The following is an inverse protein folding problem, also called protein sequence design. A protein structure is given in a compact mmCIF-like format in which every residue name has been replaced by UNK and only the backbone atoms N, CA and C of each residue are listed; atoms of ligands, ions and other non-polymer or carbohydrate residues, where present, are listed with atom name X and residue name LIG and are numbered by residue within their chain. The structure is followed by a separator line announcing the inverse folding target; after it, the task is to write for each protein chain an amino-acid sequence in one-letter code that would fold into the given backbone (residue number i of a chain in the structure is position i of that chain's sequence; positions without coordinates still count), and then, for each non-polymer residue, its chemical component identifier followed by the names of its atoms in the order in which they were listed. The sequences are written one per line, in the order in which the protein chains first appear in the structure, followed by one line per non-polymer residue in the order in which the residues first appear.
data_IF_890289299888
#
_entry.id   IF_890289299888
#
_cell.length_a   1.000
_cell.length_b   1.000
_cell.length_c   1.000
_cell.angle_alpha   90.00
_cell.angle_beta   90.00
_cell.angle_gamma   90.00
#
_symmetry.space_group_name_H-M   'P 1'
#
loop_
_entity.id
_entity.type
_entity.pdbx_description
1 polymer ?
#
# COMPACT_ATOMS: atom_id res chain seq x y z
N UNK A 1 -27.56 9.91 -26.59
CA UNK A 1 -28.00 9.21 -26.03
C UNK A 1 -27.35 7.92 -25.26
N UNK A 2 -27.07 7.11 -24.21
CA UNK A 2 -26.22 6.80 -23.26
C UNK A 2 -26.53 5.70 -22.68
N UNK A 3 -25.93 4.84 -23.41
CA UNK A 3 -26.62 2.81 -23.60
C UNK A 3 -25.82 2.58 -22.79
N UNK A 4 -26.10 2.05 -21.60
CA UNK A 4 -25.62 0.80 -20.54
C UNK A 4 -25.35 -0.20 -21.01
N UNK A 5 -24.16 -0.76 -20.72
CA UNK A 5 -23.79 -2.40 -21.37
C UNK A 5 -23.69 -3.37 -20.04
N UNK A 6 -24.72 -2.82 -19.47
CA UNK A 6 -24.85 -3.66 -18.20
C UNK A 6 -23.61 -4.99 -17.97
N UNK A 7 -22.18 -4.38 -17.44
CA UNK A 7 -21.33 -5.47 -17.23
C UNK A 7 -21.17 -6.36 -17.95
N UNK A 8 -21.37 -6.31 -19.59
CA UNK A 8 -20.52 -6.56 -20.83
C UNK A 8 -18.50 -6.47 -20.34
N UNK A 9 -17.83 -7.60 -19.94
CA UNK A 9 -16.74 -7.62 -19.73
C UNK A 9 -16.31 -7.68 -21.38
N UNK A 10 -15.20 -7.18 -21.64
CA UNK A 10 -14.71 -7.14 -23.20
C UNK A 10 -13.31 -8.25 -23.13
N UNK A 11 -13.31 -9.71 -23.61
CA UNK A 11 -12.36 -10.44 -23.43
C UNK A 11 -12.03 -10.86 -24.57
N UNK A 12 -12.28 -10.02 -26.03
CA UNK A 12 -11.73 -10.27 -27.02
C UNK A 12 -11.20 -8.64 -27.70
N UNK A 13 -9.93 -8.31 -28.61
CA UNK A 13 -10.16 -7.23 -29.19
C UNK A 13 -10.57 -6.82 -30.06
N UNK A 14 -11.89 -6.90 -30.12
CA UNK A 14 -13.29 -5.66 -30.79
C UNK A 14 -14.53 -5.78 -30.10
N UNK A 15 -14.72 -4.75 -30.08
CA UNK A 15 -16.27 -4.78 -29.53
C UNK A 15 -17.05 -4.16 -31.04
N UNK A 16 -18.06 -5.06 -31.02
CA UNK A 16 -19.10 -4.94 -32.14
C UNK A 16 -20.41 -4.77 -31.74
N UNK A 17 -20.62 -3.71 -32.28
CA UNK A 17 -22.35 -2.84 -31.60
C UNK A 17 -22.86 -3.13 -33.12
N UNK A 18 -24.11 -3.65 -33.13
CA UNK A 18 -25.45 -3.68 -34.11
C UNK A 18 -26.72 -3.44 -33.13
N UNK A 19 -27.60 -2.39 -34.22
CA UNK A 19 -28.53 -1.91 -33.80
C UNK A 19 -29.32 -2.56 -34.46
N UNK A 20 -30.83 -2.77 -34.24
CA UNK A 20 -32.03 -3.48 -34.83
C UNK A 20 -33.10 -2.32 -34.65
N UNK A 21 -33.85 -2.14 -35.82
CA UNK A 21 -35.02 -1.15 -35.61
C UNK A 21 -36.14 -2.32 -35.66
N UNK A 22 -37.21 -1.67 -35.12
CA UNK A 22 -38.90 -2.48 -34.54
C UNK A 22 -39.57 -1.99 -35.96
N UNK A 23 -39.00 -1.14 -36.50
CA UNK A 23 -39.65 -0.17 -37.67
C UNK A 23 -39.11 0.01 -38.94
N UNK A 24 -39.45 -0.06 -40.13
CA UNK A 24 -39.11 0.32 -41.42
C UNK A 24 -38.03 1.64 -40.91
N UNK A 25 -36.58 1.81 -40.90
CA UNK A 25 -36.16 3.29 -41.26
C UNK A 25 -36.24 4.06 -42.20
N UNK A 26 -36.84 5.09 -42.30
CA UNK A 26 -36.78 6.28 -43.20
C UNK A 26 -35.96 6.44 -44.10
N UNK A 27 -34.63 6.84 -43.54
CA UNK A 27 -33.36 7.27 -43.00
C UNK A 27 -32.32 6.54 -42.94
N UNK A 28 -31.01 6.53 -43.42
CA UNK A 28 -29.71 5.75 -42.92
C UNK A 28 -29.53 6.83 -42.16
N UNK A 29 -29.36 5.30 -40.61
CA UNK A 29 -28.62 5.93 -39.98
C UNK A 29 -27.06 6.66 -39.70
N UNK A 30 -26.72 7.60 -39.87
CA UNK A 30 -25.64 8.24 -39.49
C UNK A 30 -25.16 8.27 -38.42
N UNK A 31 -24.40 7.67 -37.69
CA UNK A 31 -23.22 7.78 -36.64
C UNK A 31 -22.18 8.20 -36.97
N UNK A 32 -21.98 9.81 -36.20
CA UNK A 32 -21.12 10.59 -36.22
C UNK A 32 -19.79 10.55 -35.03
N UNK A 33 -19.90 9.88 -34.05
CA UNK A 33 -18.79 9.12 -33.21
C UNK A 33 -19.61 8.42 -32.42
N UNK A 34 -18.40 7.66 -31.88
CA UNK A 34 -19.08 6.48 -30.23
C UNK A 34 -17.59 6.87 -28.91
N UNK A 35 -17.66 7.51 -28.23
CA UNK A 35 -16.85 7.15 -27.10
C UNK A 35 -17.36 6.25 -26.02
N UNK A 36 -16.04 4.88 -26.09
CA UNK A 36 -15.93 3.73 -25.49
C UNK A 36 -15.46 3.98 -24.29
N UNK A 37 -16.33 4.41 -22.50
CA UNK A 37 -15.60 4.34 -21.56
C UNK A 37 -15.38 2.71 -21.25
N UNK A 38 -13.64 2.73 -21.60
CA UNK A 38 -13.54 0.70 -21.23
C UNK A 38 -12.53 1.85 -20.08
N UNK A 39 -13.50 0.86 -18.26
CA UNK A 39 -12.93 0.62 -17.62
C UNK A 39 -11.81 -0.51 -17.56
N UNK A 40 -10.47 -0.66 -17.29
CA UNK A 40 -9.60 -1.45 -16.82
C UNK A 40 -10.26 -2.53 -16.08
N UNK A 41 -10.85 -3.67 -16.35
CA UNK A 41 -11.12 -4.02 -14.51
C UNK A 41 -9.59 -4.27 -14.26
N UNK A 42 -9.30 -3.58 -14.07
CA UNK A 42 -8.04 -3.16 -12.46
C UNK A 42 -7.89 -4.50 -11.53
N UNK A 43 -7.52 -5.73 -12.38
CA UNK A 43 -7.22 -6.56 -11.77
C UNK A 43 -8.26 -7.11 -10.53
N UNK A 44 -9.34 -7.17 -11.04
CA UNK A 44 -10.61 -7.63 -10.25
C UNK A 44 -10.18 -8.36 -8.72
N UNK A 45 -9.97 -7.53 -7.29
CA UNK A 45 -9.57 -7.94 -6.56
C UNK A 45 -10.04 -9.44 -6.03
N UNK A 46 -9.48 -10.20 -6.31
CA UNK A 46 -10.59 -11.77 -6.22
C UNK A 46 -10.55 -12.06 -4.74
N UNK A 47 -9.47 -11.64 -3.85
CA UNK A 47 -9.68 -11.85 -2.81
C UNK A 47 -9.46 -10.75 -1.77
N UNK A 48 -10.98 -10.08 -0.59
CA UNK A 48 -10.58 -8.76 -0.59
C UNK A 48 -10.64 -9.38 1.30
N UNK A 49 -9.98 -8.15 2.36
CA UNK A 49 -9.48 -8.55 3.59
C UNK A 49 -9.91 -7.08 3.84
N UNK A 50 -11.13 -7.24 5.10
CA UNK A 50 -11.54 -5.95 5.92
C UNK A 50 -10.39 -5.19 6.94
N UNK A 51 -10.06 -4.18 6.97
CA UNK A 51 -8.88 -3.44 7.81
C UNK A 51 -9.41 -1.91 8.71
N UNK A 52 -8.75 -1.94 9.78
CA UNK A 52 -9.14 -0.43 10.19
C UNK A 52 -7.94 0.20 9.70
N UNK A 53 -8.20 1.48 9.55
CA UNK A 53 -7.68 2.39 9.76
C UNK A 53 -7.11 3.13 11.18
N UNK A 54 -5.53 3.78 11.30
CA UNK A 54 -5.26 4.25 12.19
C UNK A 54 -6.01 5.73 12.22
N UNK A 55 -6.25 6.38 13.59
CA UNK A 55 -7.17 7.66 13.22
C UNK A 55 -6.30 8.62 12.51
N UNK A 56 -7.11 9.72 12.24
CA UNK A 56 -6.39 10.78 11.03
C UNK A 56 -4.89 11.64 11.49
N UNK A 57 -4.38 12.00 11.59
CA UNK A 57 -3.11 12.65 11.83
C UNK A 57 -3.50 14.11 13.05
N UNK A 58 -3.10 14.08 13.80
CA UNK A 58 -3.50 15.11 14.70
C UNK A 58 -3.90 16.57 14.39
N UNK A 59 -4.71 17.20 14.12
CA UNK A 59 -5.15 18.65 13.88
C UNK A 59 -5.22 18.74 12.25
N UNK A 60 -5.25 17.22 12.18
CA UNK A 60 -5.20 17.10 10.08
C UNK A 60 -6.32 15.86 9.89
N UNK A 61 -7.81 15.95 10.11
CA UNK A 61 -8.86 15.61 9.43
C UNK A 61 -8.92 14.52 8.14
N UNK A 62 -7.95 15.06 7.30
CA UNK A 62 -7.97 14.90 5.69
C UNK A 62 -7.18 13.64 5.67
N UNK A 63 -6.37 13.29 6.35
CA UNK A 63 -5.08 12.77 6.18
C UNK A 63 -4.93 11.60 6.83
N UNK A 64 -5.18 10.38 6.58
CA UNK A 64 -4.40 8.83 7.49
C UNK A 64 -3.78 8.59 6.61
N UNK A 65 -2.47 8.19 7.75
CA UNK A 65 -1.36 7.54 7.26
C UNK A 65 -1.24 6.50 8.00
N UNK A 66 -0.83 5.18 7.30
CA UNK A 66 -0.42 3.98 8.03
C UNK A 66 0.74 3.58 7.57
N UNK A 67 1.78 2.67 7.86
CA UNK A 67 2.02 1.35 7.23
C UNK A 67 1.30 -0.11 7.09
N UNK A 68 1.80 -0.51 6.36
CA UNK A 68 1.19 -1.75 5.87
C UNK A 68 2.40 -2.90 6.33
N UNK A 69 1.82 -3.71 6.97
CA UNK A 69 2.98 -5.00 7.47
C UNK A 69 3.31 -5.85 6.52
N UNK A 70 2.85 -5.81 5.30
CA UNK A 70 3.45 -6.88 4.44
C UNK A 70 3.56 -6.28 3.17
N UNK A 71 4.63 -6.37 2.43
CA UNK A 71 5.23 -6.21 0.92
C UNK A 71 4.22 -6.92 -0.16
N UNK A 72 2.61 -7.01 0.11
CA UNK A 72 1.59 -7.66 -1.24
C UNK A 72 1.64 -6.21 -1.57
N UNK A 73 1.81 -6.20 -2.99
CA UNK A 73 0.90 -5.87 -4.22
C UNK A 73 -0.77 -5.55 -3.68
N UNK A 74 -1.27 -3.98 -3.71
CA UNK A 74 -3.25 -4.34 -3.61
C UNK A 74 -3.06 -3.67 -4.78
N UNK A 75 -4.23 -4.64 -5.59
CA UNK A 75 -5.48 -4.16 -6.40
C UNK A 75 -6.07 -3.25 -6.69
N UNK A 76 -6.28 -3.21 -4.89
CA UNK A 76 -7.48 -2.00 -4.94
C UNK A 76 -7.78 -1.73 -3.47
N UNK A 77 -8.13 -0.76 -3.28
CA UNK A 77 -8.46 -0.02 -1.54
C UNK A 77 -10.31 0.36 -2.04
N UNK A 78 -10.76 0.10 -0.88
CA UNK A 78 -12.19 0.57 -0.52
C UNK A 78 -12.28 1.28 0.51
N UNK A 79 -12.63 2.65 0.96
CA UNK A 79 -12.18 3.57 1.89
C UNK A 79 -13.69 3.93 2.33
N UNK A 80 -13.62 3.59 3.61
CA UNK A 80 -15.67 3.49 4.33
C UNK A 80 -15.76 4.68 5.11
N UNK A 81 -15.90 6.01 5.33
CA UNK A 81 -16.01 6.71 6.23
C UNK A 81 -16.96 6.02 7.46
N UNK A 82 -16.43 6.77 8.69
CA UNK A 82 -17.29 5.76 9.68
C UNK A 82 -19.01 6.76 10.09
N UNK A 83 -18.10 7.89 10.31
CA UNK A 83 -18.90 9.08 10.00
C UNK A 83 -19.20 10.22 9.28
N UNK A 84 -20.16 10.61 8.82
CA UNK A 84 -20.92 11.73 8.17
C UNK A 84 -21.71 10.80 6.07
N UNK A 85 -22.53 11.72 6.26
CA UNK A 85 -23.49 11.07 5.32
C UNK A 85 -23.19 11.41 3.71
N UNK A 86 -21.48 11.11 3.42
CA UNK A 86 -20.51 11.85 2.56
C UNK A 86 -19.90 10.95 1.43
N UNK A 87 -20.04 12.04 0.38
CA UNK A 87 -19.29 11.49 -0.93
C UNK A 87 -17.98 11.95 -0.35
N UNK A 88 -17.07 11.98 -0.11
CA UNK A 88 -15.96 11.92 -0.03
C UNK A 88 -14.59 11.72 -1.11
N UNK A 89 -14.03 12.66 -1.42
CA UNK A 89 -13.01 12.37 -2.89
C UNK A 89 -11.60 12.31 -2.19
N UNK A 90 -11.02 10.97 -3.12
CA UNK A 90 -9.81 10.84 -1.74
C UNK A 90 -8.89 10.61 -3.26
N UNK A 91 -7.49 10.41 -2.68
CA UNK A 91 -5.94 9.80 -3.57
C UNK A 91 -5.35 9.35 -2.28
N UNK A 92 -5.36 8.30 -3.15
CA UNK A 92 -4.20 7.31 -2.44
C UNK A 92 -2.73 7.42 -2.76
N UNK A 93 -1.89 7.41 -2.10
CA UNK A 93 -0.62 7.77 -2.14
C UNK A 93 0.28 7.12 -1.36
N UNK A 94 1.09 6.18 -2.04
CA UNK A 94 2.46 5.51 -1.51
C UNK A 94 3.83 5.65 -1.58
N UNK A 95 4.51 5.24 -0.60
CA UNK A 95 5.88 5.39 -0.72
C UNK A 95 6.41 4.35 0.12
N UNK A 96 7.70 3.89 0.04
CA UNK A 96 8.68 2.64 0.65
C UNK A 96 9.51 3.23 1.42
N UNK A 97 10.05 4.22 1.61
CA UNK A 97 11.03 5.18 2.50
C UNK A 97 10.72 6.44 3.02
N UNK A 98 10.79 6.50 3.87
CA UNK A 98 10.30 8.50 4.49
C UNK A 98 10.54 9.36 3.75
N UNK A 99 12.17 8.98 3.06
CA UNK A 99 12.73 10.28 2.54
C UNK A 99 12.75 10.53 1.06
N UNK A 100 11.66 9.37 0.62
CA UNK A 100 10.82 9.34 -0.79
C UNK A 100 9.71 10.30 -0.75
N UNK A 101 9.51 11.19 -2.16
CA UNK A 101 8.18 12.16 -2.15
C UNK A 101 6.94 10.72 -2.23
N UNK A 102 5.73 11.33 -1.88
CA UNK A 102 4.68 10.37 -2.26
C UNK A 102 4.16 9.95 -3.57
N UNK A 103 3.61 8.97 -4.20
CA UNK A 103 3.70 9.11 -5.06
C UNK A 103 2.10 8.69 -5.03
N UNK A 104 1.31 8.91 -6.50
CA UNK A 104 0.12 8.36 -6.64
C UNK A 104 0.00 7.03 -7.25
N UNK A 105 -0.74 6.83 -6.25
CA UNK A 105 -1.28 5.38 -6.52
C UNK A 105 -2.97 4.65 -6.80
N UNK A 106 -3.50 5.71 -6.58
CA UNK A 106 -4.93 5.66 -7.09
C UNK A 106 -5.75 6.91 -6.63
N UNK A 107 -7.08 7.08 -7.21
CA UNK A 107 -7.93 7.63 -6.97
C UNK A 107 -9.08 7.68 -7.51
N UNK A 108 -10.31 7.88 -5.96
CA UNK A 108 -11.77 7.80 -6.38
C UNK A 108 -12.27 8.26 -5.28
N UNK A 109 -13.26 7.74 -4.77
CA UNK A 109 -14.36 8.44 -4.14
C UNK A 109 -14.54 7.55 -2.52
N UNK A 110 -14.46 7.55 -1.38
CA UNK A 110 -15.13 7.21 0.01
C UNK A 110 -16.76 7.52 0.18
N UNK A 111 -17.34 6.10 1.00
CA UNK A 111 -18.60 6.32 0.79
C UNK A 111 -19.37 5.54 1.94
N UNK A 112 -19.84 6.04 2.89
CA UNK A 112 -20.12 5.85 4.11
C UNK A 112 -21.08 4.83 3.96
N UNK A 113 -21.73 4.20 2.36
CA UNK A 113 -22.59 3.24 2.01
C UNK A 113 -21.30 2.01 1.57
N UNK A 114 -20.51 2.26 1.43
CA UNK A 114 -19.39 1.46 1.11
C UNK A 114 -19.09 1.13 -0.22
N UNK A 115 -19.64 2.08 -1.18
CA UNK A 115 -19.18 2.68 -2.24
C UNK A 115 -18.72 1.69 -3.59
N UNK A 116 -17.34 2.46 -4.15
CA UNK A 116 -16.66 0.93 -4.88
C UNK A 116 -15.27 1.24 -4.69
N UNK A 117 -14.79 0.16 -5.17
CA UNK A 117 -13.04 -0.13 -5.13
C UNK A 117 -12.25 0.91 -6.11
N UNK A 118 -11.50 1.37 -5.67
CA UNK A 118 -10.21 2.37 -6.10
C UNK A 118 -9.11 1.38 -6.13
N UNK A 119 -9.00 1.17 -7.92
CA UNK A 119 -8.02 0.57 -8.36
C UNK A 119 -6.82 1.58 -8.05
N UNK A 120 -5.62 0.56 -7.87
CA UNK A 120 -4.58 0.85 -7.36
C UNK A 120 -3.29 0.43 -8.45
N UNK A 121 -2.29 1.14 -8.59
CA UNK A 121 -1.54 0.83 -9.79
C UNK A 121 -0.94 -0.64 -9.49
N UNK A 122 -0.99 -1.10 -8.47
CA UNK A 122 -0.38 -2.49 -8.13
C UNK A 122 1.04 -2.78 -7.65
N UNK A 123 1.52 -1.76 -6.71
CA UNK A 123 3.07 -1.24 -6.10
C UNK A 123 2.51 -1.79 -5.03
N UNK A 124 3.52 -2.30 -3.98
CA UNK A 124 3.58 -2.89 -2.95
C UNK A 124 4.40 -2.01 -1.85
N UNK A 125 3.88 -0.35 -1.56
CA UNK A 125 4.34 0.68 -1.05
C UNK A 125 4.39 0.18 1.25
N UNK A 126 5.46 0.37 1.46
CA UNK A 126 5.84 0.46 3.04
C UNK A 126 4.49 1.25 3.39
N UNK A 127 4.28 2.14 3.48
CA UNK A 127 3.63 3.48 3.91
C UNK A 127 2.65 3.34 3.21
N UNK A 128 1.26 3.99 3.27
CA UNK A 128 0.51 4.64 2.20
C UNK A 128 -0.24 5.98 3.05
N UNK A 129 -0.89 6.85 2.07
CA UNK A 129 -1.47 7.74 2.76
C UNK A 129 -2.69 8.07 2.06
N UNK A 130 -4.09 7.87 3.03
CA UNK A 130 -4.85 8.38 2.55
C UNK A 130 -5.17 9.92 2.42
N UNK A 131 -5.44 10.86 1.29
CA UNK A 131 -5.75 11.94 1.55
C UNK A 131 -7.23 12.50 0.85
N UNK A 132 -8.14 13.17 1.65
CA UNK A 132 -9.11 13.26 1.14
C UNK A 132 -9.28 15.17 0.27
N UNK A 133 -9.98 15.44 -0.03
CA UNK A 133 -9.64 16.67 -1.02
C UNK A 133 -10.16 17.92 0.16
N UNK A 134 -9.41 18.79 -0.68
CA UNK A 134 -9.83 19.89 0.42
C UNK A 134 -10.70 20.88 0.72
N UNK A 135 -11.70 20.36 0.04
CA UNK A 135 -13.09 20.80 -0.09
C UNK A 135 -14.34 20.33 0.66
N UNK A 136 -13.76 18.80 1.42
CA UNK A 136 -14.35 17.88 2.20
C UNK A 136 -13.90 18.31 3.78
N UNK A 137 -14.76 17.37 4.38
CA UNK A 137 -14.65 17.42 5.89
C UNK A 137 -13.53 16.59 6.16
N UNK A 138 -12.94 15.81 5.51
CA UNK A 138 -12.37 14.42 5.22
C UNK A 138 -12.54 13.61 6.57
N UNK A 139 -12.17 12.83 7.25
CA UNK A 139 -12.10 11.91 7.95
C UNK A 139 -12.28 12.61 9.61
N UNK A 140 -13.07 12.66 10.34
CA UNK A 140 -13.15 13.15 11.85
C UNK A 140 -12.78 11.96 12.72
N UNK A 141 -12.95 10.65 12.17
CA UNK A 141 -12.72 9.40 12.64
C UNK A 141 -12.25 8.36 11.74
N UNK A 142 -11.35 7.19 11.92
CA UNK A 142 -11.07 6.47 11.41
C UNK A 142 -11.40 5.52 10.33
N UNK A 143 -11.50 6.07 9.25
CA UNK A 143 -11.90 5.27 8.40
C UNK A 143 -12.01 3.64 8.14
N UNK A 144 -13.11 2.47 7.90
CA UNK A 144 -13.08 1.23 7.89
C UNK A 144 -12.48 1.25 6.13
N UNK A 145 -11.83 0.23 6.23
CA UNK A 145 -10.94 -0.23 4.98
C UNK A 145 -11.23 -1.37 4.07
N UNK A 146 -10.66 -1.64 3.32
CA UNK A 146 -11.55 -2.96 2.46
C UNK A 146 -10.16 -3.12 1.14
N UNK A 147 -9.10 -3.86 1.74
CA UNK A 147 -7.83 -3.81 0.79
C UNK A 147 -8.67 -5.63 0.12
N UNK A 148 -8.08 -5.02 -1.89
CA UNK A 148 -8.44 -6.37 -2.66
C UNK A 148 -7.12 -6.22 -2.90
N UNK A 149 -6.76 -7.70 -2.97
CA UNK A 149 -5.35 -8.55 -3.83
C UNK A 149 -5.94 -9.14 -5.24
N UNK A 150 -4.50 -8.91 -5.69
CA UNK A 150 -4.92 -9.82 -6.95
C UNK A 150 -4.34 -11.39 -6.78
N UNK A 151 -5.08 -12.25 -7.81
CA UNK A 151 -4.59 -14.01 -7.27
C UNK A 151 -3.20 -14.01 -7.34
N UNK A 152 -2.78 -14.80 -6.41
CA UNK A 152 -1.56 -15.31 -6.36
C UNK A 152 -1.43 -16.81 -6.41
N UNK A 153 -1.24 -17.89 -7.36
CA UNK A 153 -1.12 -19.14 -7.40
C UNK A 153 0.41 -19.75 -5.83
N UNK A 154 0.41 -20.51 -5.31
CA UNK A 154 1.44 -21.48 -5.10
C UNK A 154 2.13 -22.26 -5.62
N UNK A 155 3.03 -22.82 -5.83
CA UNK A 155 3.44 -23.93 -6.18
C UNK A 155 4.22 -24.87 -5.20
N UNK A 156 4.32 -25.80 -4.52
CA UNK A 156 5.15 -26.37 -3.69
C UNK A 156 5.18 -28.04 -3.81
N UNK A 157 6.53 -28.60 -3.89
CA UNK A 157 6.17 -29.97 -3.64
C UNK A 157 5.71 -30.52 -2.20
N UNK A 158 5.08 -31.46 -1.96
CA UNK A 158 4.97 -32.25 -0.80
C UNK A 158 5.26 -33.59 -0.62
N UNK A 159 6.24 -34.12 0.65
CA UNK A 159 6.10 -35.66 0.42
C UNK A 159 5.91 -36.22 1.58
N UNK A 160 5.00 -37.26 1.37
CA UNK A 160 4.70 -38.18 2.92
C UNK A 160 2.75 -38.19 2.81
N UNK A 161 2.25 -38.56 3.71
CA UNK A 161 0.37 -38.62 3.71
C UNK A 161 -0.48 -37.02 4.09
N UNK A 162 -1.43 -36.68 3.29
CA UNK A 162 -1.88 -35.85 3.93
C UNK A 162 -3.06 -35.91 4.88
N UNK A 163 -3.08 -35.02 5.38
CA UNK A 163 -3.22 -33.27 5.03
C UNK A 163 -1.64 -32.19 5.27
N UNK A 164 -1.64 -31.99 4.29
CA UNK A 164 -0.65 -30.80 4.25
C UNK A 164 -0.49 -29.25 4.98
N UNK A 165 -0.37 -28.50 5.73
CA UNK A 165 -0.03 -27.69 6.26
C UNK A 165 0.76 -26.37 5.47
N UNK A 166 0.59 -25.53 5.04
CA UNK A 166 0.70 -24.55 4.45
C UNK A 166 1.00 -23.19 5.49
N UNK A 167 1.99 -23.20 6.07
CA UNK A 167 2.63 -21.85 6.45
C UNK A 167 3.45 -20.77 5.38
N UNK A 168 2.85 -19.86 5.74
CA UNK A 168 3.33 -18.61 5.04
C UNK A 168 3.69 -17.22 6.33
N UNK A 169 4.63 -16.51 5.86
CA UNK A 169 4.68 -14.88 6.65
C UNK A 169 6.29 -15.16 7.26
N UNK A 170 6.77 -16.69 7.52
CA UNK A 170 7.73 -16.69 7.97
C UNK A 170 9.31 -15.87 7.06
N UNK A 171 9.74 -14.67 7.78
CA UNK A 171 10.65 -13.87 7.19
C UNK A 171 11.96 -14.48 7.25
N UNK A 172 12.48 -15.64 8.08
CA UNK A 172 13.41 -16.52 8.39
C UNK A 172 13.18 -17.61 7.07
N UNK A 173 12.50 -17.70 6.44
CA UNK A 173 11.91 -18.87 6.01
C UNK A 173 13.43 -18.77 4.43
N UNK A 174 14.15 -19.86 4.13
CA UNK A 174 15.50 -19.94 3.54
C UNK A 174 14.68 -19.74 2.21
N UNK A 175 15.16 -19.19 1.47
CA UNK A 175 14.57 -18.84 -0.25
C UNK A 175 15.43 -19.93 -0.90
N UNK A 176 14.87 -20.99 -1.46
CA UNK A 176 15.77 -22.53 -2.33
C UNK A 176 15.15 -21.66 -3.80
N UNK A 177 16.12 -21.57 -4.48
CA UNK A 177 16.22 -20.67 -6.14
C UNK A 177 15.80 -22.24 -6.37
N UNK A 178 14.60 -22.79 -6.80
CA UNK A 178 13.94 -23.79 -7.85
C UNK A 178 12.75 -22.70 -7.93
N UNK A 179 13.25 -23.10 -9.91
CA UNK A 179 12.30 -22.52 -10.81
C UNK A 179 11.26 -23.64 -10.82
N UNK A 180 9.66 -22.83 -11.24
CA UNK A 180 8.27 -23.32 -11.33
C UNK A 180 9.02 -24.67 -12.24
N UNK A 181 9.42 -24.72 -13.43
CA UNK A 181 9.62 -25.78 -14.23
C UNK A 181 10.65 -26.55 -13.33
N UNK A 182 11.49 -26.61 -12.56
CA UNK A 182 12.10 -27.85 -11.63
C UNK A 182 11.00 -28.61 -11.46
N UNK A 183 10.45 -27.20 -10.29
CA UNK A 183 9.42 -28.03 -9.48
C UNK A 183 7.79 -29.14 -10.37
N UNK A 184 7.51 -28.72 -11.15
CA UNK A 184 7.13 -29.55 -12.21
C UNK A 184 7.68 -30.57 -12.89
N UNK A 185 8.91 -31.05 -13.43
CA UNK A 185 9.61 -31.89 -13.59
C UNK A 185 10.15 -32.90 -12.58
N UNK A 186 9.92 -32.56 -11.22
CA UNK A 186 10.04 -33.25 -10.16
C UNK A 186 9.09 -34.49 -10.10
N UNK A 187 9.33 -35.93 -9.74
CA UNK A 187 8.78 -37.20 -9.76
C UNK A 187 7.47 -37.19 -8.94
N UNK A 188 6.59 -36.53 -8.70
CA UNK A 188 5.19 -36.19 -8.38
C UNK A 188 4.32 -36.18 -9.42
N UNK A 189 2.98 -36.70 -9.14
CA UNK A 189 2.00 -36.33 -10.68
C UNK A 189 1.54 -35.00 -9.32
N UNK A 190 1.74 -33.99 -10.84
CA UNK A 190 0.47 -32.65 -10.46
C UNK A 190 -0.86 -33.02 -10.09
N UNK A 191 -1.32 -32.37 -9.08
CA UNK A 191 -2.43 -32.58 -8.45
C UNK A 191 -2.53 -30.89 -8.18
N UNK A 192 -4.19 -30.73 -7.87
CA UNK A 192 -4.98 -29.11 -7.48
C UNK A 192 -5.34 -29.19 -5.83
N UNK A 193 -4.22 -28.60 -5.08
CA UNK A 193 -4.77 -28.56 -3.81
C UNK A 193 -5.55 -27.40 -3.81
N UNK A 194 -7.03 -28.39 -3.28
CA UNK A 194 -7.34 -27.00 -2.87
C UNK A 194 -6.98 -26.41 -1.17
N UNK A 195 -7.65 -25.25 -0.79
CA UNK A 195 -7.62 -24.36 0.51
C UNK A 195 -8.89 -25.05 1.33
N UNK A 196 -8.68 -25.55 2.22
CA UNK A 196 -9.84 -26.41 2.94
C UNK A 196 -10.36 -25.89 3.92
N UNK A 197 -9.43 -24.40 4.56
CA UNK A 197 -9.90 -23.44 5.54
C UNK A 197 -8.94 -22.34 5.72
N UNK A 198 -9.25 -21.24 5.50
CA UNK A 198 -8.38 -20.11 5.92
C UNK A 198 -8.94 -19.04 6.90
N UNK A 199 -8.14 -19.03 7.69
CA UNK A 199 -8.61 -18.33 9.24
C UNK A 199 -9.16 -16.64 8.47
N UNK A 200 -10.30 -16.31 8.84
CA UNK A 200 -10.76 -14.80 8.62
C UNK A 200 -10.73 -14.14 9.48
N UNK A 201 -9.19 -13.18 9.16
CA UNK A 201 -8.74 -11.89 9.39
C UNK A 201 -8.65 -10.74 9.65
N UNK A 202 -9.71 -9.78 10.69
CA UNK A 202 -9.21 -8.09 10.38
C UNK A 202 -7.97 -7.78 10.56
N UNK A 203 -7.46 -6.79 9.85
CA UNK A 203 -6.24 -6.12 10.10
C UNK A 203 -6.69 -5.34 10.69
N UNK A 204 -5.50 -4.78 11.49
CA UNK A 204 -5.79 -3.35 12.18
C UNK A 204 -4.29 -2.77 11.93
N UNK A 205 -4.71 -1.57 11.46
CA UNK A 205 -3.17 -1.37 10.14
C UNK A 205 -3.06 -0.07 11.22
N UNK A 206 -0.95 -0.07 11.77
CA UNK A 206 -0.72 0.56 12.12
C UNK A 206 -0.30 2.46 11.88
N UNK A 207 -0.25 3.17 12.34
CA UNK A 207 -0.39 4.80 12.39
C UNK A 207 1.51 4.76 11.72
N UNK A 208 1.64 5.29 11.16
CA UNK A 208 2.88 5.71 10.66
C UNK A 208 4.01 6.58 11.87
N UNK A 209 4.02 5.06 12.67
CA UNK A 209 5.14 5.65 13.84
C UNK A 209 6.58 6.19 13.23
N UNK A 210 7.43 7.20 14.21
CA UNK A 210 8.56 7.72 13.79
C UNK A 210 9.97 6.36 14.24
N UNK A 211 9.55 5.18 14.15
CA UNK A 211 9.57 4.15 14.43
C UNK A 211 11.33 3.90 13.78
N UNK A 212 11.98 4.81 13.99
CA UNK A 212 13.53 4.82 13.77
C UNK A 212 13.71 6.14 14.12
N UNK A 213 13.28 7.53 14.37
CA UNK A 213 13.79 8.71 14.68
C UNK A 213 14.56 8.96 16.44
N UNK A 214 13.82 7.87 17.35
CA UNK A 214 14.36 8.69 18.70
C UNK A 214 15.12 7.56 18.83
N UNK A 215 15.43 6.70 18.65
CA UNK A 215 16.90 6.09 18.91
C UNK A 215 18.21 6.90 17.62
N UNK A 216 17.81 6.76 16.94
CA UNK A 216 18.77 7.09 15.77
C UNK A 216 19.67 8.76 16.15
N UNK A 217 18.12 9.85 16.62
CA UNK A 217 18.55 11.06 17.35
C UNK A 217 19.46 11.29 18.18
N UNK A 218 18.93 9.86 19.15
CA UNK A 218 19.75 10.26 20.48
C UNK A 218 21.10 9.72 20.51
N UNK A 219 21.64 8.81 19.57
CA UNK A 219 22.73 8.23 19.23
C UNK A 219 23.58 9.17 18.43
N UNK A 220 22.87 10.30 17.69
CA UNK A 220 23.32 11.10 16.88
C UNK A 220 23.96 12.72 17.87
N UNK A 221 23.08 12.76 19.25
CA UNK A 221 23.12 13.65 19.99
C UNK A 221 24.43 12.83 21.32
N UNK A 222 24.32 11.95 21.39
CA UNK A 222 25.41 11.06 22.14
C UNK A 222 26.45 11.47 20.95
N UNK A 223 26.85 10.99 20.59
CA UNK A 223 28.34 11.04 19.27
C UNK A 223 28.73 13.02 19.19
N UNK A 224 27.93 13.73 19.09
CA UNK A 224 27.91 14.82 18.86
C UNK A 224 28.25 15.39 20.50
N UNK A 225 27.80 15.58 21.59
CA UNK A 225 28.27 15.76 22.88
C UNK A 225 29.48 14.96 23.10
N UNK A 226 29.65 13.94 23.00
CA UNK A 226 31.11 13.55 23.22
C UNK A 226 32.15 13.85 22.54
N UNK A 227 32.11 14.41 21.33
CA UNK A 227 33.09 14.74 20.46
C UNK A 227 33.03 16.36 20.83
N UNK A 228 32.32 17.09 21.12
CA UNK A 228 32.27 18.65 21.68
C UNK A 228 33.18 18.68 22.87
N UNK A 229 32.81 17.21 23.99
CA UNK A 229 33.62 17.21 25.31
C UNK A 229 34.68 16.98 24.96
N UNK A 230 35.51 16.47 23.96
CA UNK A 230 36.79 15.92 23.74
C UNK A 230 37.78 17.40 23.19
N UNK A 231 36.60 18.25 22.50
CA UNK A 231 37.53 19.55 21.88
C UNK A 231 37.36 20.42 23.21
N UNK A 232 36.35 20.66 23.87
CA UNK A 232 36.76 21.60 25.07
C UNK A 232 37.37 20.86 26.33
N UNK A 233 37.90 19.67 26.35
CA UNK A 233 38.93 19.48 27.03
C UNK A 233 40.40 19.46 26.56
N UNK A 234 40.63 19.56 25.58
CA UNK A 234 41.95 19.73 24.87
C UNK A 234 42.47 21.42 24.73
N UNK A 235 40.78 21.88 24.41
CA UNK A 235 41.43 23.45 24.94
C UNK A 235 41.68 23.90 26.09
N UNK A 236 41.00 23.14 27.44
CA UNK A 236 41.26 23.43 28.82
C UNK A 236 42.86 22.98 29.01
N UNK A 237 43.13 21.78 28.44
CA UNK A 237 44.60 21.41 29.18
C UNK A 237 45.74 22.54 28.59
N UNK A 238 45.34 22.96 26.99
CA UNK A 238 46.11 24.09 26.54
C UNK A 238 46.16 25.35 27.09
N UNK A 239 44.90 25.46 28.19
CA UNK A 239 45.10 26.92 28.91
C UNK A 239 45.90 26.70 30.07
N UNK A 240 45.60 25.63 30.30
CA UNK A 240 46.30 25.28 31.80
C UNK A 240 47.75 25.05 31.79
N UNK A 241 48.24 24.32 30.32
CA UNK A 241 49.84 24.24 30.36
C UNK A 241 50.80 25.62 29.86
N UNK A 242 49.67 26.54 29.60
CA UNK A 242 50.39 28.12 29.42
C UNK A 242 49.93 28.86 30.72
N UNK A 243 49.39 28.78 31.41
CA UNK A 243 49.20 29.39 33.16
C UNK A 243 50.54 28.88 34.03
N UNK A 244 51.05 27.53 33.49
CA UNK A 244 52.20 27.03 34.22
C UNK A 244 53.66 27.69 33.45
N UNK A 245 53.39 28.00 32.60
CA UNK A 245 55.03 28.49 31.77
C UNK A 245 55.04 30.02 32.35
N UNK A 246 54.77 30.24 33.31
CA UNK A 246 54.99 31.92 33.50
C UNK A 246 56.09 31.87 34.11
N UNK A 247 57.48 32.78 33.58
CA UNK A 247 58.96 32.61 33.98
C UNK A 247 59.03 32.75 35.23
N UNK A 248 60.10 31.72 35.62
CA UNK A 248 61.25 31.46 36.65
C UNK A 248 61.88 32.92 36.21
N UNK A 249 62.14 33.79 37.04
CA UNK A 249 63.17 34.58 37.22
C UNK A 249 64.39 33.82 37.22
N UNK A 250 65.73 34.61 36.49
CA UNK A 250 67.41 34.07 36.72
C UNK A 250 67.52 35.34 37.44
N UNK A 251 68.42 35.81 38.52
CA UNK A 251 69.15 36.14 38.97
C UNK A 251 70.77 35.54 38.86
#
# INVERSE_FOLDING_TARGET
SIVALDGAAVAREYLRITWSAGSRLLAPVAIRGAVLDVRPDGAAASETIEAQAPAPASGNARVVDFAVPFATPMASLRVIPVEGDGVVPVRILGRDDREQPWTLLGQGVARSDGGRDITLSGDAPRAIRIEADARSAGFTVAPRLRIGFADRGVIFLASGTAPFTLAAGRVAAKDVFLSPADLADGQGRPGEARLVSTPSATVTLSALGDAGAPTRNVVLWAVLLAATAVLAGVAWMLWRQQATQAPRDPR
#
